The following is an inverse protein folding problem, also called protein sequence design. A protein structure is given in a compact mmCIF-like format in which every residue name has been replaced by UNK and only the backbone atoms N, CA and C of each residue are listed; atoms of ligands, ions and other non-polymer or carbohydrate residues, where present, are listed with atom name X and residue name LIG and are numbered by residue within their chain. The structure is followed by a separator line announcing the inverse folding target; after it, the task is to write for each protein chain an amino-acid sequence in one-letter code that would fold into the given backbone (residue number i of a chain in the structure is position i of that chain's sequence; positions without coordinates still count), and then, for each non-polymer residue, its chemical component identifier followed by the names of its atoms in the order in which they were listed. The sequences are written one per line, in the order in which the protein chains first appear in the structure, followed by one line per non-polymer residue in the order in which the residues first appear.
data_IF_711446958433
#
_entry.id   IF_711446958433
#
_cell.length_a   1.000
_cell.length_b   1.000
_cell.length_c   1.000
_cell.angle_alpha   90.00
_cell.angle_beta   90.00
_cell.angle_gamma   90.00
#
_symmetry.space_group_name_H-M   'P 1'
#
loop_
_entity.id
_entity.type
_entity.pdbx_description
1 polymer ?
#
# COMPACT_ATOMS: atom_id res chain seq x y z
N UNK A 1 6.78 -45.90 17.84
CA UNK A 1 7.85 -46.84 16.78
C UNK A 1 8.32 -46.44 15.85
N UNK A 2 9.82 -46.16 16.52
CA UNK A 2 10.94 -45.16 15.82
C UNK A 2 11.05 -46.17 14.55
N UNK A 3 10.62 -45.96 13.27
CA UNK A 3 11.42 -46.23 12.01
C UNK A 3 12.20 -45.84 11.96
N UNK A 4 13.59 -46.65 11.97
CA UNK A 4 14.80 -46.34 11.24
C UNK A 4 14.67 -45.30 10.14
N UNK A 5 14.79 -44.11 10.30
CA UNK A 5 15.29 -42.91 9.00
C UNK A 5 16.17 -43.81 8.22
N UNK A 6 16.31 -43.66 7.01
CA UNK A 6 17.24 -43.87 6.03
C UNK A 6 18.42 -42.92 6.44
N UNK A 7 19.51 -43.54 7.15
CA UNK A 7 21.11 -42.27 6.93
C UNK A 7 20.96 -41.30 6.32
N UNK A 8 21.21 -39.95 6.41
CA UNK A 8 21.03 -39.21 5.54
C UNK A 8 22.22 -39.35 4.64
N UNK A 9 22.27 -39.13 3.21
CA UNK A 9 22.91 -39.15 2.26
C UNK A 9 23.89 -38.63 2.32
N UNK A 10 24.90 -38.54 2.66
CA UNK A 10 25.97 -37.69 2.95
C UNK A 10 26.48 -36.90 1.94
N UNK A 11 26.84 -35.23 1.74
CA UNK A 11 27.51 -35.27 1.04
C UNK A 11 28.63 -35.75 -0.21
N UNK A 12 29.22 -36.64 1.08
CA UNK A 12 30.40 -37.83 0.62
C UNK A 12 30.29 -39.04 -0.40
N UNK A 13 28.59 -39.06 -0.16
CA UNK A 13 27.76 -40.43 -1.11
C UNK A 13 27.65 -39.85 -2.05
N UNK A 14 27.21 -38.32 -2.22
CA UNK A 14 26.79 -37.94 -3.41
C UNK A 14 27.68 -37.71 -4.40
N UNK A 15 29.17 -36.91 -3.76
CA UNK A 15 30.56 -36.45 -4.27
C UNK A 15 30.73 -38.39 -4.87
N UNK A 16 30.83 -39.31 -3.92
CA UNK A 16 31.33 -40.61 -4.36
C UNK A 16 30.82 -40.98 -5.71
N UNK A 17 29.27 -40.85 -5.81
CA UNK A 17 28.50 -41.21 -6.54
C UNK A 17 28.71 -40.82 -8.30
N UNK A 18 28.90 -39.11 -7.66
CA UNK A 18 29.34 -38.40 -8.83
C UNK A 18 30.86 -39.01 -9.92
N UNK A 19 31.69 -39.32 -8.50
CA UNK A 19 32.95 -39.41 -8.96
C UNK A 19 33.01 -40.77 -9.62
N UNK A 20 32.29 -41.95 -9.40
CA UNK A 20 32.28 -42.94 -9.94
C UNK A 20 31.65 -43.11 -11.19
N UNK A 21 30.47 -42.38 -11.86
CA UNK A 21 30.16 -41.83 -12.88
C UNK A 21 31.32 -41.30 -14.11
N UNK A 22 32.02 -40.16 -13.56
CA UNK A 22 33.17 -39.89 -13.88
C UNK A 22 33.97 -41.16 -14.65
N UNK A 23 34.34 -41.89 -13.43
CA UNK A 23 35.36 -42.80 -13.55
C UNK A 23 35.12 -43.76 -14.79
N UNK A 24 33.53 -44.04 -15.16
CA UNK A 24 32.95 -45.25 -15.76
C UNK A 24 32.65 -44.28 -17.01
N UNK A 25 32.74 -43.33 -17.16
CA UNK A 25 32.64 -42.80 -18.65
C UNK A 25 33.80 -42.14 -19.29
N UNK A 26 34.97 -41.56 -18.58
CA UNK A 26 36.17 -40.86 -19.36
C UNK A 26 36.90 -41.97 -20.14
N UNK A 27 37.24 -43.42 -19.99
CA UNK A 27 37.94 -44.28 -20.77
C UNK A 27 36.48 -43.89 -22.35
N UNK A 28 35.49 -44.13 -22.05
CA UNK A 28 34.90 -44.38 -23.08
C UNK A 28 34.60 -43.08 -23.58
N UNK A 29 35.40 -42.07 -23.20
CA UNK A 29 35.63 -40.78 -23.74
C UNK A 29 37.03 -40.78 -24.99
N UNK A 30 37.83 -41.45 -24.29
CA UNK A 30 39.03 -41.58 -24.50
C UNK A 30 39.25 -42.61 -26.09
N UNK A 31 38.53 -43.68 -25.53
CA UNK A 31 38.24 -44.68 -26.95
C UNK A 31 37.61 -44.13 -28.36
N UNK A 32 36.74 -43.55 -28.09
CA UNK A 32 35.93 -42.89 -28.80
C UNK A 32 36.59 -41.95 -29.75
N UNK A 33 37.30 -41.11 -29.02
CA UNK A 33 37.81 -40.12 -29.39
C UNK A 33 39.38 -40.05 -30.10
N UNK A 34 39.93 -41.17 -29.54
CA UNK A 34 40.97 -42.01 -30.50
C UNK A 34 40.76 -42.43 -31.81
N UNK A 35 39.14 -43.60 -31.50
CA UNK A 35 38.97 -43.66 -33.09
C UNK A 35 38.58 -42.43 -34.17
N UNK A 36 38.25 -41.08 -33.25
CA UNK A 36 37.79 -39.71 -34.53
C UNK A 36 39.20 -39.16 -34.53
N UNK A 37 40.57 -39.63 -34.05
CA UNK A 37 41.50 -38.87 -34.35
C UNK A 37 41.35 -37.29 -33.22
N UNK A 38 40.73 -36.99 -31.84
CA UNK A 38 40.84 -35.59 -31.54
C UNK A 38 41.69 -35.83 -30.77
N UNK A 39 42.73 -35.19 -30.46
CA UNK A 39 44.02 -35.47 -29.71
C UNK A 39 43.47 -34.76 -29.14
N UNK A 40 43.53 -33.34 -29.13
CA UNK A 40 42.74 -32.37 -27.41
C UNK A 40 42.01 -32.65 -26.95
N UNK A 41 40.99 -33.61 -27.15
CA UNK A 41 39.42 -34.42 -26.18
C UNK A 41 40.16 -35.30 -25.51
N UNK A 42 41.04 -36.36 -26.60
CA UNK A 42 42.02 -37.52 -25.75
C UNK A 42 42.86 -36.92 -24.62
N UNK A 43 43.79 -35.99 -24.85
CA UNK A 43 44.73 -35.46 -23.82
C UNK A 43 44.00 -34.14 -22.23
N UNK A 44 42.54 -33.64 -23.02
CA UNK A 44 41.61 -33.40 -21.29
C UNK A 44 41.27 -34.41 -21.14
N UNK A 45 40.72 -35.62 -21.92
CA UNK A 45 40.19 -36.65 -21.29
C UNK A 45 41.08 -37.27 -20.10
N UNK A 46 42.70 -37.50 -20.55
CA UNK A 46 43.45 -38.36 -19.29
C UNK A 46 44.03 -37.37 -18.90
N UNK A 47 44.26 -36.03 -18.88
CA UNK A 47 44.06 -35.16 -17.55
C UNK A 47 43.19 -35.54 -16.91
N UNK A 48 41.89 -35.43 -17.05
CA UNK A 48 40.19 -35.44 -15.79
C UNK A 48 40.87 -36.61 -15.58
N UNK A 49 41.17 -38.42 -16.14
CA UNK A 49 41.09 -39.74 -15.37
C UNK A 49 42.15 -39.09 -14.38
N UNK A 50 43.53 -38.95 -14.76
CA UNK A 50 44.69 -38.70 -13.73
C UNK A 50 43.94 -37.79 -12.32
N UNK A 51 43.42 -36.87 -12.20
CA UNK A 51 42.73 -36.23 -11.57
C UNK A 51 41.77 -37.18 -10.65
N UNK A 52 41.18 -37.78 -11.36
CA UNK A 52 40.06 -38.78 -10.98
C UNK A 52 40.68 -39.85 -10.05
N UNK A 53 41.51 -40.48 -10.69
CA UNK A 53 42.26 -41.23 -10.26
C UNK A 53 42.81 -41.13 -9.15
N UNK A 54 43.66 -39.90 -8.87
CA UNK A 54 43.91 -39.00 -7.39
C UNK A 54 42.91 -38.69 -5.88
N UNK A 55 41.95 -38.48 -6.95
CA UNK A 55 40.25 -38.23 -5.59
C UNK A 55 39.90 -39.58 -5.43
N UNK A 56 39.94 -40.53 -6.20
CA UNK A 56 39.42 -42.05 -6.27
C UNK A 56 40.26 -42.79 -4.88
N UNK A 57 41.05 -42.77 -4.48
CA UNK A 57 42.09 -42.64 -3.22
C UNK A 57 41.92 -42.40 -1.97
N UNK A 58 41.87 -40.63 -2.65
CA UNK A 58 41.27 -40.08 -1.01
C UNK A 58 40.68 -39.11 -1.72
N UNK A 59 39.24 -38.94 -0.71
CA UNK A 59 37.65 -37.97 -1.17
C UNK A 59 38.35 -36.42 -0.46
N UNK A 60 39.41 -36.24 0.48
CA UNK A 60 40.19 -35.17 0.65
C UNK A 60 40.62 -34.13 -0.11
N UNK A 61 41.45 -35.30 -1.16
CA UNK A 61 42.13 -34.10 -2.27
C UNK A 61 41.28 -33.44 -3.89
N UNK A 62 39.66 -33.88 -3.24
CA UNK A 62 38.82 -33.23 -4.02
C UNK A 62 39.08 -31.56 -4.48
N UNK A 63 38.96 -31.16 -3.14
CA UNK A 63 39.28 -29.74 -3.34
C UNK A 63 40.39 -29.22 -3.98
N UNK A 64 41.65 -29.54 -3.54
CA UNK A 64 42.90 -29.55 -4.39
C UNK A 64 42.88 -29.71 -5.77
N UNK A 65 41.89 -30.26 -6.43
CA UNK A 65 42.11 -31.10 -7.89
C UNK A 65 40.98 -30.23 -8.77
N UNK A 66 39.69 -29.64 -7.65
CA UNK A 66 38.47 -28.79 -8.57
C UNK A 66 39.18 -27.67 -9.58
N UNK A 67 39.70 -26.66 -9.04
CA UNK A 67 40.06 -26.38 -10.57
C UNK A 67 40.91 -26.50 -11.56
N UNK A 68 41.17 -27.54 -11.27
CA UNK A 68 42.31 -28.41 -12.15
C UNK A 68 41.00 -29.21 -13.68
N UNK A 69 40.29 -30.05 -12.55
CA UNK A 69 38.78 -31.09 -13.26
C UNK A 69 38.04 -29.80 -13.96
N UNK A 70 37.93 -28.55 -13.55
CA UNK A 70 36.66 -27.31 -14.03
C UNK A 70 37.75 -26.80 -15.50
N UNK A 71 39.05 -26.77 -15.43
CA UNK A 71 39.57 -26.59 -16.78
C UNK A 71 39.71 -27.30 -17.79
N UNK A 72 39.85 -28.74 -17.15
CA UNK A 72 39.86 -29.83 -18.25
C UNK A 72 38.19 -29.82 -18.91
N UNK A 73 37.30 -29.72 -18.12
CA UNK A 73 35.98 -29.89 -18.39
C UNK A 73 35.56 -28.62 -19.76
N UNK A 74 35.80 -27.71 -18.94
CA UNK A 74 36.25 -25.96 -20.15
C UNK A 74 37.03 -26.44 -21.61
N UNK A 75 37.88 -27.28 -21.38
CA UNK A 75 38.61 -27.72 -22.46
C UNK A 75 37.68 -28.36 -23.21
N UNK A 76 37.43 -29.44 -22.77
CA UNK A 76 36.01 -30.73 -23.59
C UNK A 76 34.90 -29.72 -24.16
N UNK A 77 34.28 -28.56 -23.18
CA UNK A 77 33.18 -28.40 -23.69
C UNK A 77 33.65 -27.16 -24.67
N UNK A 78 34.30 -26.75 -24.78
CA UNK A 78 35.20 -26.08 -26.12
C UNK A 78 35.45 -26.24 -27.35
N UNK A 79 36.06 -27.84 -26.90
CA UNK A 79 35.83 -28.27 -28.30
C UNK A 79 35.08 -29.01 -29.01
N UNK A 80 33.51 -29.55 -27.96
CA UNK A 80 32.78 -30.02 -28.29
C UNK A 80 31.54 -28.53 -29.19
N UNK A 81 32.01 -27.27 -28.81
CA UNK A 81 31.43 -26.01 -29.50
C UNK A 81 31.94 -26.05 -31.02
N UNK A 82 33.28 -26.62 -31.00
CA UNK A 82 33.84 -26.19 -32.31
C UNK A 82 34.06 -27.51 -33.11
N UNK A 83 33.37 -28.33 -32.82
CA UNK A 83 33.63 -30.08 -33.68
C UNK A 83 32.41 -30.43 -33.66
N UNK A 84 32.06 -31.06 -34.93
CA UNK A 84 31.21 -31.75 -35.30
C UNK A 84 31.35 -33.40 -34.93
N UNK A 85 31.12 -33.72 -33.68
CA UNK A 85 31.11 -35.02 -32.81
C UNK A 85 29.80 -36.25 -33.16
N UNK A 86 30.08 -37.29 -33.16
CA UNK A 86 28.83 -38.07 -32.87
C UNK A 86 28.11 -37.59 -31.89
N UNK A 87 26.74 -38.16 -32.28
CA UNK A 87 25.65 -37.88 -31.24
C UNK A 87 26.02 -38.75 -30.06
N UNK A 88 26.46 -39.69 -29.74
CA UNK A 88 26.95 -40.94 -28.86
C UNK A 88 28.07 -39.91 -27.91
N UNK A 89 29.17 -39.37 -28.55
CA UNK A 89 30.33 -38.95 -27.82
C UNK A 89 30.16 -37.98 -27.34
N UNK A 90 29.04 -36.86 -27.92
CA UNK A 90 28.61 -35.64 -27.28
C UNK A 90 27.91 -35.60 -25.85
N UNK A 91 27.07 -36.79 -26.14
CA UNK A 91 26.04 -37.40 -24.91
C UNK A 91 26.91 -37.63 -23.79
N UNK A 92 28.03 -38.61 -23.52
CA UNK A 92 29.10 -38.94 -22.66
C UNK A 92 29.47 -37.94 -22.22
N UNK A 93 30.38 -36.77 -23.12
CA UNK A 93 31.14 -35.72 -23.13
C UNK A 93 30.25 -35.03 -21.46
N UNK A 94 28.63 -34.66 -22.14
CA UNK A 94 27.91 -33.51 -21.57
C UNK A 94 27.93 -34.32 -20.34
N UNK A 95 27.00 -35.31 -19.91
CA UNK A 95 27.16 -35.94 -19.07
C UNK A 95 28.12 -36.37 -18.21
N UNK A 96 29.42 -36.32 -18.20
CA UNK A 96 30.90 -36.40 -17.61
C UNK A 96 30.62 -34.99 -17.13
N UNK A 97 30.57 -33.70 -17.87
CA UNK A 97 30.66 -32.46 -18.15
C UNK A 97 29.66 -31.64 -16.41
N UNK A 98 28.46 -32.31 -16.72
CA UNK A 98 27.47 -32.26 -15.62
C UNK A 98 27.54 -32.87 -14.70
N UNK A 99 28.38 -34.32 -14.57
CA UNK A 99 29.22 -34.91 -13.25
C UNK A 99 29.77 -34.37 -12.36
N UNK A 100 30.99 -33.68 -12.67
CA UNK A 100 31.85 -32.65 -12.61
C UNK A 100 31.42 -31.73 -12.39
N UNK A 101 30.39 -31.04 -12.73
CA UNK A 101 29.73 -29.30 -12.23
C UNK A 101 29.08 -29.55 -11.14
N UNK A 102 28.02 -30.59 -10.76
CA UNK A 102 27.47 -31.33 -9.78
C UNK A 102 28.78 -31.79 -8.47
N UNK A 103 30.04 -31.98 -8.68
CA UNK A 103 31.13 -32.12 -7.57
C UNK A 103 30.94 -30.85 -7.08
N UNK A 104 31.54 -29.42 -7.76
CA UNK A 104 31.72 -28.40 -7.44
C UNK A 104 30.40 -27.83 -6.94
N UNK A 105 29.44 -27.72 -7.46
CA UNK A 105 28.29 -27.16 -6.21
C UNK A 105 28.29 -28.00 -4.84
N UNK A 106 28.43 -29.15 -4.83
CA UNK A 106 28.25 -30.11 -3.63
C UNK A 106 29.53 -29.55 -2.78
N UNK A 107 30.70 -29.33 -3.13
CA UNK A 107 31.80 -29.29 -2.59
C UNK A 107 31.31 -27.09 -1.77
N UNK A 108 30.63 -26.43 -2.48
CA UNK A 108 31.09 -25.38 -2.46
C UNK A 108 29.36 -25.26 -1.10
N UNK A 109 29.05 -26.59 -1.00
CA UNK A 109 27.71 -26.46 -0.45
C UNK A 109 27.90 -27.25 1.08
N UNK A 110 27.35 -26.69 2.06
CA UNK A 110 27.48 -27.40 3.13
C UNK A 110 26.33 -28.60 3.27
N UNK A 111 26.90 -29.56 3.93
CA UNK A 111 25.77 -30.90 3.94
C UNK A 111 24.28 -30.60 4.20
N UNK A 112 23.44 -30.75 2.65
CA UNK A 112 22.58 -31.29 3.33
C UNK A 112 21.66 -31.79 4.04
N UNK A 113 20.96 -32.18 5.15
CA UNK A 113 20.40 -33.09 6.21
C UNK A 113 19.02 -33.27 5.41
N UNK A 114 18.03 -34.36 5.45
CA UNK A 114 16.98 -34.53 5.85
C UNK A 114 16.21 -35.07 6.84
N UNK A 115 15.80 -34.14 7.80
CA UNK A 115 15.27 -34.74 9.22
C UNK A 115 13.68 -34.44 9.22
N UNK A 116 12.90 -35.85 9.39
CA UNK A 116 11.92 -36.11 9.96
C UNK A 116 11.59 -35.08 11.29
N UNK A 117 10.55 -34.11 11.22
CA UNK A 117 9.95 -33.77 12.76
C UNK A 117 8.86 -34.01 12.95
N UNK A 118 8.67 -34.04 14.21
CA UNK A 118 7.08 -33.97 14.68
C UNK A 118 6.06 -33.35 14.02
N UNK A 119 6.38 -32.15 13.07
CA UNK A 119 5.36 -31.39 12.85
C UNK A 119 5.45 -31.03 11.08
N UNK A 120 6.94 -31.81 10.56
CA UNK A 120 7.07 -32.06 9.33
C UNK A 120 8.63 -32.46 8.60
N UNK A 121 8.85 -32.20 7.60
CA UNK A 121 10.20 -32.51 7.05
C UNK A 121 10.94 -31.30 6.90
N UNK A 122 12.09 -31.39 7.29
CA UNK A 122 13.84 -30.17 6.87
C UNK A 122 14.30 -30.82 6.52
N UNK A 123 14.42 -29.87 5.27
CA UNK A 123 16.02 -30.47 4.14
C UNK A 123 16.63 -28.88 4.39
N UNK A 124 17.69 -29.03 4.83
CA UNK A 124 18.85 -28.19 4.89
C UNK A 124 20.08 -28.64 5.67
N UNK A 125 20.87 -27.16 5.72
CA UNK A 125 22.45 -27.24 6.78
C UNK A 125 21.84 -27.45 8.05
N UNK A 126 22.70 -28.27 8.96
CA UNK A 126 22.80 -28.85 10.46
C UNK A 126 23.92 -28.36 10.54
N UNK A 127 23.92 -27.47 12.42
CA UNK A 127 25.62 -27.74 12.84
C UNK A 127 24.75 -28.41 14.38
N UNK A 128 25.73 -28.89 14.62
CA UNK A 128 25.36 -29.46 16.40
C UNK A 128 24.18 -30.43 16.67
N UNK A 129 23.43 -31.24 15.40
CA UNK A 129 22.25 -31.29 15.55
C UNK A 129 20.86 -30.46 15.40
N UNK A 130 21.53 -29.34 15.32
CA UNK A 130 20.34 -28.36 15.03
C UNK A 130 20.55 -27.60 13.36
N UNK A 131 19.02 -27.43 13.33
CA UNK A 131 18.85 -26.66 12.19
C UNK A 131 19.43 -25.34 11.86
N UNK A 132 20.64 -25.13 11.14
CA UNK A 132 21.44 -24.07 11.34
C UNK A 132 21.65 -23.64 9.47
N UNK A 133 21.93 -22.20 9.28
CA UNK A 133 22.16 -22.31 7.89
C UNK A 133 21.13 -22.34 7.07
N UNK A 134 21.21 -22.39 5.99
CA UNK A 134 20.08 -22.76 5.02
C UNK A 134 19.38 -23.71 5.27
N UNK A 135 17.67 -23.83 4.50
CA UNK A 135 17.23 -25.01 4.86
C UNK A 135 15.47 -24.62 3.86
N UNK A 136 14.93 -25.77 4.04
CA UNK A 136 13.23 -25.78 3.74
C UNK A 136 12.63 -26.82 4.46
N UNK A 137 11.29 -26.44 4.60
CA UNK A 137 10.86 -26.45 5.52
C UNK A 137 9.32 -27.18 4.98
N UNK A 138 8.73 -28.67 5.59
CA UNK A 138 7.97 -28.60 4.91
C UNK A 138 7.16 -29.49 6.24
N UNK A 139 5.83 -28.30 5.98
CA UNK A 139 5.21 -28.33 7.86
C UNK A 139 3.60 -29.69 7.05
N UNK A 140 3.34 -30.36 7.74
CA UNK A 140 2.39 -31.22 7.68
C UNK A 140 0.88 -30.68 7.04
N UNK A 141 0.82 -29.24 7.91
CA UNK A 141 -0.39 -28.24 7.15
C UNK A 141 -0.47 -27.89 5.70
N UNK A 142 0.73 -28.19 5.34
CA UNK A 142 0.72 -28.23 3.67
C UNK A 142 1.34 -26.22 3.37
N UNK A 143 2.18 -25.95 4.53
CA UNK A 143 2.84 -24.84 4.72
C UNK A 143 4.20 -25.16 4.36
N UNK A 144 5.35 -24.46 3.53
CA UNK A 144 6.49 -24.34 3.41
C UNK A 144 7.28 -22.92 3.97
N UNK A 145 8.48 -23.14 4.32
CA UNK A 145 9.47 -22.14 4.73
C UNK A 145 10.68 -22.68 4.18
N UNK A 146 11.54 -21.51 3.71
CA UNK A 146 12.55 -21.95 2.79
C UNK A 146 13.41 -20.58 2.84
N UNK A 147 14.69 -20.62 3.70
CA UNK A 147 15.48 -19.69 4.20
C UNK A 147 16.40 -19.70 5.12
N UNK A 148 16.91 -18.71 6.09
CA UNK A 148 17.77 -19.15 7.15
C UNK A 148 17.05 -19.78 8.24
N UNK A 149 18.00 -20.90 9.02
CA UNK A 149 17.87 -21.05 10.16
C UNK A 149 18.54 -20.71 10.84
N UNK A 150 18.62 -20.68 12.24
CA UNK A 150 19.05 -20.78 13.47
C UNK A 150 18.45 -21.38 15.47
N UNK A 151 19.65 -21.87 15.41
CA UNK A 151 19.20 -22.71 16.39
C UNK A 151 17.67 -23.26 16.05
N UNK A 152 17.58 -23.79 15.23
CA UNK A 152 15.96 -24.83 14.90
C UNK A 152 14.92 -23.71 14.15
N UNK A 153 15.18 -22.27 14.92
CA UNK A 153 14.41 -21.78 14.34
C UNK A 153 14.59 -20.94 13.05
N UNK A 154 13.42 -20.58 12.13
CA UNK A 154 13.53 -19.75 11.27
C UNK A 154 14.35 -18.46 11.67
N UNK A 155 15.04 -17.92 10.92
CA UNK A 155 16.18 -16.25 11.35
C UNK A 155 16.27 -16.18 9.65
N UNK A 156 16.39 -14.69 10.01
CA UNK A 156 17.27 -14.23 8.87
C UNK A 156 16.36 -13.72 7.77
N UNK A 157 16.72 -13.86 6.43
CA UNK A 157 15.66 -14.08 5.47
C UNK A 157 15.36 -15.08 4.77
N UNK A 158 13.85 -15.33 4.63
CA UNK A 158 12.90 -16.64 3.96
C UNK A 158 11.76 -16.18 3.66
N UNK A 159 11.43 -17.11 2.92
CA UNK A 159 10.41 -17.11 2.01
C UNK A 159 9.12 -18.19 2.77
N UNK A 160 8.34 -17.64 3.19
CA UNK A 160 6.92 -18.25 3.88
C UNK A 160 5.64 -18.70 2.58
N UNK A 161 5.35 -19.69 2.44
CA UNK A 161 4.33 -20.12 1.57
C UNK A 161 3.42 -21.22 2.31
N UNK A 162 2.05 -20.45 2.76
CA UNK A 162 1.39 -20.77 3.18
C UNK A 162 0.23 -22.01 2.43
N UNK A 163 -0.19 -22.63 2.89
CA UNK A 163 -1.18 -23.81 2.27
C UNK A 163 -2.49 -22.84 1.50
N UNK A 164 -2.87 -21.85 1.72
CA UNK A 164 -4.00 -21.31 1.14
C UNK A 164 -3.45 -20.54 -0.31
N UNK A 165 -2.13 -20.57 -0.48
CA UNK A 165 -1.02 -20.18 -1.68
C UNK A 165 -0.52 -18.34 -0.98
N UNK A 166 -0.93 -17.78 -0.11
CA UNK A 166 -0.23 -16.73 0.43
C UNK A 166 1.29 -16.98 0.56
N UNK A 167 2.32 -15.97 0.19
CA UNK A 167 3.43 -15.94 0.58
C UNK A 167 3.82 -14.72 0.92
N UNK A 168 4.73 -14.83 2.21
CA UNK A 168 5.61 -13.55 2.51
C UNK A 168 7.30 -14.09 2.31
N UNK A 169 7.56 -13.27 1.96
CA UNK A 169 9.26 -13.21 2.24
C UNK A 169 9.75 -12.06 2.32
N UNK A 170 10.77 -12.22 3.79
CA UNK A 170 11.20 -11.04 4.35
C UNK A 170 11.95 -11.42 5.60
N UNK A 171 12.05 -10.74 6.58
CA UNK A 171 13.37 -10.85 7.54
C UNK A 171 12.53 -11.83 9.04
N UNK A 172 13.06 -12.79 9.50
CA UNK A 172 12.60 -13.86 10.10
C UNK A 172 13.53 -13.05 11.24
N UNK A 173 12.86 -13.40 12.81
CA UNK A 173 13.34 -13.85 13.59
C UNK A 173 12.82 -14.10 14.87
N UNK A 174 14.08 -15.04 15.24
CA UNK A 174 13.49 -16.37 16.34
C UNK A 174 12.40 -17.40 16.28
N UNK A 175 11.93 -17.18 14.86
CA UNK A 175 10.99 -18.29 14.44
C UNK A 175 9.58 -17.38 14.31
N UNK A 176 9.49 -15.67 14.75
CA UNK A 176 8.59 -15.12 13.90
C UNK A 176 8.89 -13.89 13.06
N UNK A 177 7.67 -13.61 12.48
CA UNK A 177 8.58 -12.60 11.22
C UNK A 177 8.03 -11.25 11.99
N UNK A 178 9.49 -11.09 12.11
CA UNK A 178 10.56 -9.17 12.31
C UNK A 178 11.23 -8.63 11.60
N UNK A 179 10.74 -7.65 11.40
CA UNK A 179 12.12 -7.04 10.30
C UNK A 179 11.48 -6.14 8.65
N UNK A 180 11.90 -6.20 7.74
CA UNK A 180 11.25 -5.95 6.73
C UNK A 180 10.55 -7.45 6.01
N UNK A 181 9.77 -7.37 4.94
CA UNK A 181 9.20 -8.01 4.20
C UNK A 181 8.00 -8.23 3.68
N UNK A 182 7.70 -8.48 2.41
CA UNK A 182 6.70 -8.51 1.69
C UNK A 182 5.98 -9.42 1.52
N UNK A 183 4.49 -9.13 1.96
CA UNK A 183 2.98 -10.51 1.82
C UNK A 183 2.41 -10.25 0.51
N UNK A 184 2.20 -11.49 -0.12
CA UNK A 184 1.44 -11.11 -1.17
C UNK A 184 0.39 -12.34 -0.70
N UNK A 185 -1.17 -12.26 -0.76
CA UNK A 185 -2.26 -12.28 -0.34
C UNK A 185 -2.65 -13.16 -1.85
N UNK A 186 -3.19 -14.42 -1.58
CA UNK A 186 -3.72 -15.40 -2.74
C UNK A 186 -4.73 -14.35 -3.79
N UNK A 187 -5.84 -13.80 -2.93
CA UNK A 187 -6.57 -12.32 -3.30
C UNK A 187 -6.64 -11.32 -4.03
N UNK A 188 -4.80 -10.96 -3.93
CA UNK A 188 -3.98 -10.00 -4.83
C UNK A 188 -4.13 -9.07 -3.83
N UNK A 189 -4.30 -8.93 -2.64
CA UNK A 189 -3.96 -8.06 -1.90
C UNK A 189 -1.86 -7.97 -1.70
N UNK A 190 -1.62 -6.92 -1.48
CA UNK A 190 0.05 -7.32 -1.48
C UNK A 190 0.58 -5.77 -0.05
N UNK A 191 1.10 -6.15 1.04
CA UNK A 191 1.93 -5.72 2.03
C UNK A 191 3.52 -5.54 1.73
N UNK A 192 3.67 -4.66 1.54
CA UNK A 192 5.37 -4.37 1.48
C UNK A 192 5.96 -3.22 3.03
N UNK A 193 6.94 -3.51 4.03
CA UNK A 193 6.70 -2.85 4.98
C UNK A 193 7.34 -3.42 6.12
N UNK A 194 7.42 -3.03 7.68
CA UNK A 194 7.92 -3.66 8.47
C UNK A 194 6.60 -4.50 9.53
N UNK A 195 7.37 -5.02 9.74
CA UNK A 195 6.93 -6.17 10.58
C UNK A 195 7.63 -6.55 12.31
N UNK A 196 6.46 -6.66 12.98
CA UNK A 196 7.01 -6.83 14.92
C UNK A 196 6.07 -7.77 15.48
N UNK A 197 6.67 -8.71 15.70
CA UNK A 197 6.05 -9.73 16.33
C UNK A 197 4.49 -10.25 15.14
N UNK A 198 5.32 -10.97 13.80
CA UNK A 198 3.63 -10.94 13.25
C UNK A 198 2.73 -9.97 12.75
N UNK A 199 3.07 -8.73 13.27
CA UNK A 199 2.17 -7.91 13.04
C UNK A 199 2.72 -6.62 12.70
N UNK A 200 2.16 -6.27 11.36
CA UNK A 200 2.34 -4.51 10.66
C UNK A 200 3.00 -3.85 11.06
N UNK A 201 3.71 -3.10 11.30
CA UNK A 201 4.44 -2.08 12.53
C UNK A 201 4.78 -0.57 11.79
N UNK A 202 5.38 0.15 12.26
CA UNK A 202 6.14 1.25 11.57
C UNK A 202 5.97 2.01 10.01
N UNK A 203 7.02 1.63 9.18
CA UNK A 203 6.56 2.20 7.49
C UNK A 203 5.78 1.23 6.70
N UNK A 204 5.02 1.23 5.79
CA UNK A 204 4.90 0.21 5.28
C UNK A 204 3.73 0.36 3.67
N UNK A 205 3.43 -0.12 2.66
CA UNK A 205 2.90 0.27 1.75
C UNK A 205 1.76 -1.11 1.42
N UNK A 206 0.30 -0.89 1.91
CA UNK A 206 -0.38 -2.06 1.29
C UNK A 206 -1.12 -1.46 -0.14
N UNK A 207 -0.79 -2.00 -0.55
CA UNK A 207 -1.68 -2.52 -2.38
C UNK A 207 -3.15 -3.19 -1.79
N UNK A 208 -4.12 -2.77 -2.44
CA UNK A 208 -5.45 -3.60 -2.46
C UNK A 208 -5.51 -4.16 -3.73
N UNK A 209 -6.26 -5.07 -3.79
CA UNK A 209 -7.03 -6.05 -5.40
C UNK A 209 -7.51 -4.92 -5.78
N UNK A 210 -8.78 -4.02 -5.23
CA UNK A 210 -9.35 -3.44 -5.99
C UNK A 210 -8.26 -1.88 -6.77
N UNK A 211 -7.14 -2.03 -6.49
CA UNK A 211 -6.02 -1.16 -6.73
C UNK A 211 -5.63 -0.07 -5.68
N UNK A 212 -7.01 0.25 -4.97
CA UNK A 212 -6.49 0.81 -3.80
C UNK A 212 -4.86 0.86 -3.16
N UNK A 213 -4.44 1.93 -2.66
CA UNK A 213 -3.15 1.81 -2.26
C UNK A 213 -3.02 2.79 -0.63
N UNK A 214 -2.13 2.33 0.63
CA UNK A 214 -2.12 3.19 2.02
C UNK A 214 -0.26 2.93 1.65
N UNK A 215 -0.13 4.19 1.51
CA UNK A 215 1.65 4.16 2.54
C UNK A 215 1.45 5.00 3.30
N UNK A 216 1.83 4.58 4.98
CA UNK A 216 2.00 5.28 5.51
C UNK A 216 2.38 4.47 6.74
N UNK A 217 2.07 4.79 7.87
CA UNK A 217 2.81 4.40 9.57
C UNK A 217 1.81 3.30 10.25
N UNK A 218 2.03 2.32 10.44
CA UNK A 218 1.50 0.94 11.38
C UNK A 218 1.54 1.13 12.56
N UNK A 219 0.52 0.48 12.98
CA UNK A 219 0.69 0.09 14.68
C UNK A 219 0.10 -1.22 14.91
N UNK A 220 0.53 -2.71 15.05
CA UNK A 220 -0.22 -3.31 16.01
C UNK A 220 -1.40 -4.03 14.27
N UNK A 221 -0.84 -4.41 13.33
CA UNK A 221 -1.98 -4.86 12.22
C UNK A 221 -2.38 -3.42 11.76
N UNK A 222 -2.59 -2.66 12.56
CA UNK A 222 -3.74 -1.21 11.71
C UNK A 222 -3.06 0.30 11.40
N UNK A 223 -3.56 0.60 10.17
CA UNK A 223 -3.13 2.17 9.89
C UNK A 223 -2.71 2.78 11.18
N UNK A 224 -1.73 4.02 11.16
CA UNK A 224 -1.79 4.44 12.75
C UNK A 224 -0.98 5.51 12.09
N UNK A 225 -0.94 6.93 13.26
CA UNK A 225 0.10 8.01 12.55
C UNK A 225 -0.22 8.36 11.55
N UNK A 226 1.06 8.85 10.60
CA UNK A 226 0.49 9.95 9.41
C UNK A 226 0.80 8.55 8.17
N UNK A 227 -0.21 9.15 6.73
CA UNK A 227 -0.18 8.07 5.86
C UNK A 227 -1.15 8.92 4.94
N UNK A 228 -0.77 7.88 3.62
CA UNK A 228 -1.87 8.57 2.45
C UNK A 228 -2.60 7.42 1.57
N UNK A 229 -3.29 7.49 1.78
CA UNK A 229 -4.06 6.56 1.29
C UNK A 229 -4.94 7.20 -0.35
N UNK A 230 -4.43 6.34 -1.48
CA UNK A 230 -4.96 6.54 -2.82
C UNK A 230 -6.12 5.51 -2.57
N UNK A 231 -7.26 6.32 -3.64
CA UNK A 231 -8.02 5.65 -3.84
C UNK A 231 -8.23 4.84 -5.78
N UNK A 232 -8.32 3.92 -5.93
CA UNK A 232 -8.71 3.48 -7.58
C UNK A 232 -9.11 4.97 -8.28
N UNK A 233 -10.24 5.50 -7.47
CA UNK A 233 -11.08 6.60 -8.88
C UNK A 233 -9.90 7.81 -8.65
N UNK A 234 -8.82 7.94 -8.63
CA UNK A 234 -7.97 9.09 -8.31
C UNK A 234 -8.26 10.10 -6.87
N UNK A 235 -9.24 9.44 -6.31
CA UNK A 235 -9.08 10.70 -4.82
C UNK A 235 -8.12 10.13 -4.30
N UNK A 236 -7.50 10.93 -3.34
CA UNK A 236 -6.60 10.30 -2.30
C UNK A 236 -6.73 11.22 -1.02
N UNK A 237 -6.62 10.66 0.31
CA UNK A 237 -6.39 11.07 1.74
C UNK A 237 -5.13 11.40 2.34
N UNK A 238 -4.79 12.41 2.65
CA UNK A 238 -3.51 12.29 3.49
C UNK A 238 -3.60 13.04 4.76
N UNK A 239 -3.41 12.44 5.43
CA UNK A 239 -3.58 12.70 6.94
C UNK A 239 -3.17 12.02 8.25
N UNK A 240 -3.92 12.01 9.02
CA UNK A 240 -3.83 11.40 10.73
C UNK A 240 -4.73 10.16 10.15
N UNK A 241 -4.44 9.11 11.61
CA UNK A 241 -4.80 7.50 11.12
C UNK A 241 -4.65 6.76 12.32
N UNK A 242 -5.82 6.46 13.58
CA UNK A 242 -5.72 5.82 14.63
C UNK A 242 -6.61 4.63 14.61
N UNK A 243 -6.14 3.14 14.62
CA UNK A 243 -6.48 2.10 15.04
C UNK A 243 -7.09 1.78 13.59
N UNK A 244 -6.83 2.19 12.22
CA UNK A 244 -7.70 2.29 10.94
C UNK A 244 -8.28 3.02 10.26
N UNK A 245 -8.38 4.22 11.25
CA UNK A 245 -9.78 5.33 10.61
C UNK A 245 -8.85 6.54 10.39
N UNK A 246 -9.49 7.10 9.44
CA UNK A 246 -9.09 8.71 9.70
C UNK A 246 -9.46 9.60 11.00
N UNK A 247 -8.45 9.98 11.42
CA UNK A 247 -8.58 10.92 12.91
C UNK A 247 -7.31 12.14 12.67
N UNK A 248 -7.72 13.05 13.90
CA UNK A 248 -7.10 14.60 13.17
C UNK A 248 -7.00 15.64 12.55
N UNK A 249 -5.78 15.50 11.71
CA UNK A 249 -5.71 16.66 10.58
C UNK A 249 -5.46 15.91 9.91
N UNK A 250 -6.19 16.58 8.34
CA UNK A 250 -6.13 15.55 7.25
C UNK A 250 -6.88 16.26 5.80
N UNK A 251 -6.41 16.08 4.65
CA UNK A 251 -6.67 16.67 3.32
C UNK A 251 -7.05 15.88 2.19
N UNK A 252 -8.09 16.13 2.03
CA UNK A 252 -9.09 15.18 0.92
C UNK A 252 -9.16 15.84 -0.59
N UNK A 253 -8.58 15.05 -1.16
CA UNK A 253 -8.75 15.62 -2.96
C UNK A 253 -9.56 14.56 -3.60
N UNK A 254 -10.74 14.33 -4.21
CA UNK A 254 -11.82 14.44 -4.69
C UNK A 254 -11.38 14.37 -6.30
N UNK A 255 -11.45 13.06 -6.77
CA UNK A 255 -11.72 13.44 -8.46
C UNK A 255 -12.12 13.82 -8.80
N UNK A 256 -13.40 14.78 -8.67
CA UNK A 256 -14.09 15.66 -9.28
C UNK A 256 -12.91 17.14 -9.24
N UNK A 257 -11.98 16.84 -8.12
CA UNK A 257 -11.53 18.25 -7.79
C UNK A 257 -12.12 19.00 -6.76
N UNK A 258 -12.71 18.55 -5.94
CA UNK A 258 -12.93 19.01 -4.93
C UNK A 258 -11.97 18.67 -4.04
N UNK A 259 -12.24 19.41 -2.88
CA UNK A 259 -10.92 19.44 -1.78
C UNK A 259 -11.56 19.67 -0.48
N UNK A 260 -10.95 19.16 0.48
CA UNK A 260 -11.33 19.40 2.04
C UNK A 260 -9.85 19.30 2.58
N UNK A 261 -9.57 20.29 3.66
CA UNK A 261 -8.64 20.28 4.61
C UNK A 261 -9.31 20.37 5.92
N UNK A 262 -9.03 19.53 7.28
CA UNK A 262 -9.32 19.76 8.15
C UNK A 262 -9.29 19.00 9.09
N UNK A 263 -10.17 18.61 10.36
CA UNK A 263 -10.57 17.64 11.50
C UNK A 263 -11.28 16.39 10.77
N UNK A 264 -10.61 15.36 10.50
CA UNK A 264 -11.25 14.15 10.81
C UNK A 264 -11.53 13.42 12.77
N UNK A 265 -12.90 12.86 11.99
CA UNK A 265 -13.09 12.03 13.51
C UNK A 265 -13.51 10.32 12.67
N UNK A 266 -13.24 9.31 13.25
CA UNK A 266 -13.86 8.15 12.90
C UNK A 266 -14.43 8.10 11.54
N UNK A 267 -13.34 8.62 10.76
CA UNK A 267 -13.72 8.97 9.20
C UNK A 267 -14.36 9.80 8.46
N UNK A 268 -14.98 10.37 9.53
CA UNK A 268 -15.77 11.62 8.54
C UNK A 268 -14.96 12.96 9.35
N UNK A 269 -15.15 13.46 8.40
CA UNK A 269 -15.10 15.56 8.62
C UNK A 269 -15.93 15.79 10.12
N UNK A 270 -15.41 16.35 11.00
CA UNK A 270 -15.89 16.82 11.95
C UNK A 270 -15.16 18.20 12.57
N UNK A 271 -15.18 18.97 12.82
CA UNK A 271 -14.47 20.05 14.26
C UNK A 271 -14.86 21.04 13.26
N UNK A 272 -13.72 21.67 13.07
CA UNK A 272 -12.78 22.72 11.74
C UNK A 272 -12.85 22.45 10.72
N UNK A 273 -12.73 23.21 9.35
CA UNK A 273 -12.42 22.86 8.45
C UNK A 273 -12.53 23.89 7.13
N UNK A 274 -11.80 23.67 6.06
CA UNK A 274 -12.43 24.18 4.66
C UNK A 274 -12.80 23.32 3.64
N UNK A 275 -13.74 23.32 2.74
CA UNK A 275 -13.97 22.82 1.64
C UNK A 275 -14.10 23.64 0.52
N UNK A 276 -13.19 23.06 -0.79
CA UNK A 276 -13.31 23.66 -1.75
C UNK A 276 -14.11 22.77 -2.81
N UNK A 277 -14.82 23.26 -3.53
CA UNK A 277 -15.53 22.96 -4.47
C UNK A 277 -14.68 23.12 -6.12
N UNK A 278 -14.70 21.85 -6.94
CA UNK A 278 -14.13 22.71 -8.04
C UNK A 278 -15.12 22.76 -8.67
N UNK A 279 -16.40 23.92 -8.36
CA UNK A 279 -16.74 25.13 -9.32
C UNK A 279 -16.26 26.14 -9.11
N UNK A 280 -15.57 26.45 -8.13
CA UNK A 280 -14.99 27.54 -7.14
C UNK A 280 -15.84 27.75 -6.35
N UNK A 281 -16.56 27.43 -5.27
CA UNK A 281 -17.45 27.78 -4.40
C UNK A 281 -16.44 27.59 -3.25
N UNK A 282 -16.00 27.74 -1.79
CA UNK A 282 -15.94 27.84 -0.31
C UNK A 282 -16.12 27.74 0.70
N UNK A 283 -16.68 26.90 0.79
CA UNK A 283 -16.87 26.71 2.64
C UNK A 283 -15.92 26.62 3.95
N UNK A 284 -15.57 27.75 4.50
CA UNK A 284 -14.60 27.27 6.01
C UNK A 284 -15.42 27.96 7.61
N UNK A 285 -15.49 26.33 8.19
CA UNK A 285 -16.37 26.76 9.16
C UNK A 285 -16.41 25.33 9.94
N UNK A 286 -17.48 24.90 11.11
CA UNK A 286 -17.52 24.00 11.45
C UNK A 286 -18.22 22.98 10.87
N UNK A 287 -17.46 21.69 10.80
CA UNK A 287 -18.64 20.09 10.41
C UNK A 287 -18.46 19.29 11.62
N UNK A 288 -19.82 18.46 10.92
CA UNK A 288 -20.29 17.58 11.90
C UNK A 288 -20.29 16.42 11.41
N UNK A 289 -20.27 15.01 10.95
CA UNK A 289 -20.62 13.84 10.71
C UNK A 289 -20.68 13.97 8.78
N UNK A 290 -19.47 14.86 8.66
CA UNK A 290 -19.44 15.33 7.18
C UNK A 290 -20.33 16.23 6.38
N UNK A 291 -21.15 16.75 7.00
CA UNK A 291 -21.81 18.24 6.83
C UNK A 291 -21.44 19.49 7.00
N UNK A 292 -21.66 20.74 6.53
CA UNK A 292 -21.43 21.49 7.15
C UNK A 292 -22.79 21.99 8.53
N UNK A 293 -22.01 22.27 9.69
CA UNK A 293 -22.87 22.19 11.16
C UNK A 293 -21.78 23.88 11.47
N UNK A 294 -22.91 23.95 12.66
CA UNK A 294 -22.49 25.34 13.65
C UNK A 294 -21.68 26.49 12.80
N UNK A 295 -20.95 27.58 13.18
CA UNK A 295 -21.18 28.55 12.41
C UNK A 295 -19.48 28.24 11.46
N UNK A 296 -19.73 28.78 10.62
CA UNK A 296 -19.47 29.23 9.14
C UNK A 296 -19.14 30.02 8.03
N UNK A 297 -18.41 30.33 7.08
CA UNK A 297 -18.76 31.36 5.84
C UNK A 297 -18.58 30.27 4.43
N UNK A 298 -19.72 30.31 3.98
CA UNK A 298 -19.68 30.18 2.73
C UNK A 298 -19.25 31.40 1.18
N UNK A 299 -18.55 30.70 0.43
CA UNK A 299 -18.36 31.91 -0.74
C UNK A 299 -18.54 31.40 -2.01
N UNK A 300 -19.11 31.98 -2.72
CA UNK A 300 -19.84 31.57 -3.26
C UNK A 300 -18.83 32.18 -4.39
N UNK A 301 -18.66 31.35 -5.72
CA UNK A 301 -17.37 31.95 -6.97
C UNK A 301 -18.00 33.27 -7.91
N UNK A 302 -19.52 33.71 -7.68
CA UNK A 302 -20.12 34.65 -8.02
C UNK A 302 -19.80 35.82 -7.15
N UNK A 303 -18.94 35.42 -5.92
CA UNK A 303 -18.42 36.74 -5.46
C UNK A 303 -19.92 36.76 -4.17
N UNK A 304 -20.99 35.86 -4.23
CA UNK A 304 -21.77 36.06 -3.07
C UNK A 304 -20.98 35.21 -1.89
N UNK A 305 -21.59 36.17 -0.49
CA UNK A 305 -21.05 35.02 0.76
C UNK A 305 -22.00 34.73 1.67
N UNK A 306 -22.24 34.10 2.71
CA UNK A 306 -22.93 33.84 3.65
C UNK A 306 -21.93 33.59 4.77
N UNK A 307 -22.75 34.07 6.22
CA UNK A 307 -21.74 34.15 7.19
C UNK A 307 -22.64 34.44 8.26
N UNK A 308 -22.36 32.67 8.77
CA UNK A 308 -23.76 32.29 9.37
C UNK A 308 -23.76 30.86 10.09
N UNK A 309 -25.01 30.18 10.73
CA UNK A 309 -24.95 28.94 11.11
C UNK A 309 -25.36 28.49 9.96
N UNK A 310 -25.18 27.23 10.60
CA UNK A 310 -25.05 25.94 9.45
C UNK A 310 -26.05 24.92 10.02
N UNK A 311 -26.92 24.20 9.33
CA UNK A 311 -27.20 22.83 9.93
C UNK A 311 -27.27 22.10 8.82
N UNK A 312 -26.54 20.36 8.74
CA UNK A 312 -26.78 19.76 7.11
C UNK A 312 -26.85 20.21 6.17
N UNK A 313 -25.61 20.78 6.47
CA UNK A 313 -25.33 21.64 4.88
C UNK A 313 -26.24 23.08 4.41
N UNK A 314 -27.20 23.41 5.44
CA UNK A 314 -28.05 24.41 5.08
C UNK A 314 -27.96 25.48 6.33
N UNK A 315 -28.29 26.84 5.23
CA UNK A 315 -28.49 28.06 6.43
C UNK A 315 -29.46 27.82 7.50
N UNK A 316 -29.24 27.91 8.87
CA UNK A 316 -30.22 27.90 9.93
C UNK A 316 -29.74 29.05 10.78
N UNK A 317 -30.88 29.12 11.42
CA UNK A 317 -30.91 30.27 13.09
C UNK A 317 -29.82 31.52 12.30
N UNK A 318 -29.33 32.50 13.01
CA UNK A 318 -28.84 33.76 12.89
C UNK A 318 -27.65 33.66 11.87
N UNK A 319 -27.44 34.93 10.57
CA UNK A 319 -26.56 34.75 9.55
C UNK A 319 -26.46 35.95 8.87
N UNK A 320 -25.70 36.17 7.88
CA UNK A 320 -25.74 37.35 7.25
C UNK A 320 -25.14 37.51 5.41
N UNK A 321 -25.92 37.41 5.29
CA UNK A 321 -25.97 37.05 3.02
C UNK A 321 -25.14 38.41 2.71
N UNK A 322 -24.13 38.83 1.74
CA UNK A 322 -23.70 39.55 1.76
C UNK A 322 -23.46 39.47 0.05
N UNK A 323 -24.43 40.37 -0.66
CA UNK A 323 -24.61 39.53 -2.32
C UNK A 323 -23.51 40.72 -3.05
N UNK A 324 -23.09 40.05 -4.07
CA UNK A 324 -21.81 40.80 -4.71
C UNK A 324 -22.17 41.93 -5.27
N UNK A 325 -23.72 42.35 -5.80
CA UNK A 325 -23.63 44.05 -5.96
C UNK A 325 -23.51 45.07 -5.00
N UNK A 326 -23.34 44.31 -3.41
CA UNK A 326 -23.29 45.10 -2.35
C UNK A 326 -24.52 45.20 -1.13
N UNK A 327 -25.76 44.18 -2.03
CA UNK A 327 -26.86 44.53 -1.03
C UNK A 327 -26.28 43.24 0.12
N UNK A 328 -26.84 43.37 1.49
CA UNK A 328 -26.84 42.98 2.22
C UNK A 328 -27.86 42.09 3.29
N UNK A 329 -28.09 41.04 3.29
CA UNK A 329 -29.81 40.87 4.38
C UNK A 329 -28.53 40.25 5.95
N UNK A 330 -28.73 40.46 6.88
CA UNK A 330 -28.78 40.37 8.08
C UNK A 330 -30.08 39.77 9.03
N UNK A 331 -30.17 38.44 9.44
CA UNK A 331 -31.57 37.69 10.13
C UNK A 331 -31.37 36.28 10.34
N UNK A 332 -32.48 36.06 10.61
CA UNK A 332 -32.89 34.50 10.82
C UNK A 332 -33.02 33.93 9.00
N UNK A 333 -32.49 32.45 9.43
CA UNK A 333 -32.74 31.71 8.37
C UNK A 333 -33.14 30.43 8.70
N UNK A 334 -33.84 29.37 8.34
CA UNK A 334 -34.20 27.89 7.98
C UNK A 334 -34.25 27.80 6.47
N UNK A 335 -33.12 26.15 7.14
CA UNK A 335 -33.19 25.78 5.06
C UNK A 335 -32.84 26.52 4.03
N UNK A 336 -31.77 27.20 4.60
CA UNK A 336 -31.58 28.06 3.09
C UNK A 336 -32.54 29.48 2.75
N UNK A 337 -33.30 29.72 3.61
CA UNK A 337 -34.26 30.45 3.10
C UNK A 337 -34.68 31.65 4.09
N UNK A 338 -34.64 32.75 3.87
CA UNK A 338 -35.07 33.30 5.10
C UNK A 338 -36.12 33.91 6.00
N UNK A 339 -36.53 34.00 7.16
CA UNK A 339 -37.88 33.50 8.23
C UNK A 339 -37.47 34.31 9.03
N UNK A 340 -38.38 34.67 9.95
CA UNK A 340 -38.30 35.60 11.45
C UNK A 340 -38.04 37.02 11.15
N UNK A 341 -37.03 37.50 11.95
CA UNK A 341 -36.94 39.06 11.75
C UNK A 341 -35.43 38.93 11.20
N UNK A 342 -35.79 39.89 10.00
CA UNK A 342 -34.16 40.08 9.00
C UNK A 342 -34.34 42.08 9.20
N UNK A 343 -33.10 42.26 8.64
CA UNK A 343 -32.55 43.68 7.95
C UNK A 343 -32.14 43.45 6.44
N UNK A 344 -32.93 44.13 5.72
CA UNK A 344 -32.17 43.97 4.09
C UNK A 344 -31.71 45.32 4.09
N UNK A 345 -30.32 45.49 3.79
CA UNK A 345 -29.90 46.62 3.79
C UNK A 345 -29.02 47.29 1.75
N UNK A 346 -29.96 47.47 1.19
CA UNK A 346 -29.62 47.95 -0.11
C UNK A 346 -28.68 48.64 -0.47
N UNK A 347 -27.91 48.47 -1.45
CA UNK A 347 -26.71 48.85 -1.58
C UNK A 347 -27.11 50.54 -2.20
N UNK A 348 -28.48 50.86 -2.80
CA UNK A 348 -28.88 52.49 -2.92
C UNK A 348 -28.62 53.26 -1.12
N UNK A 349 -28.67 52.43 -0.22
CA UNK A 349 -28.81 52.91 1.14
C UNK A 349 -30.35 53.00 1.68
N UNK A 350 -31.23 52.19 1.43
CA UNK A 350 -32.27 51.70 1.58
C UNK A 350 -32.11 50.77 2.58
N UNK A 351 -33.20 50.65 3.40
CA UNK A 351 -33.02 49.90 4.32
C UNK A 351 -34.26 48.87 4.88
N UNK A 352 -34.67 47.77 4.21
CA UNK A 352 -36.07 47.05 5.46
C UNK A 352 -35.56 46.18 6.79
N UNK A 353 -36.43 46.79 7.71
CA UNK A 353 -36.49 45.46 9.00
C UNK A 353 -37.58 45.24 9.27
N UNK A 354 -38.02 43.76 9.23
CA UNK A 354 -39.17 43.62 9.30
C UNK A 354 -39.24 41.94 9.16
N UNK A 355 -40.70 41.22 9.42
CA UNK A 355 -40.74 40.00 9.50
C UNK A 355 -40.26 39.08 8.51
N UNK A 356 -39.81 38.00 7.68
CA UNK A 356 -39.58 37.46 6.69
C UNK A 356 -39.85 35.96 6.77
N UNK A 357 -40.86 35.42 5.83
CA UNK A 357 -41.09 33.65 5.33
C UNK A 357 -41.14 33.65 3.86
N UNK A 358 -40.44 31.94 4.08
CA UNK A 358 -39.98 31.90 2.80
C UNK A 358 -39.34 32.61 1.69
N UNK A 359 -38.21 33.45 2.02
CA UNK A 359 -37.02 34.03 1.41
C UNK A 359 -37.86 35.97 1.22
N UNK A 360 -39.57 36.17 1.37
CA UNK A 360 -40.17 37.55 1.17
C UNK A 360 -40.32 38.06 2.46
N UNK A 361 -40.13 39.20 2.49
CA UNK A 361 -40.67 40.49 3.83
C UNK A 361 -42.42 39.83 3.78
N UNK A 362 -42.87 39.82 4.88
CA UNK A 362 -44.01 39.22 4.91
C UNK A 362 -44.48 39.82 6.36
N UNK A 363 -45.81 40.20 6.58
CA UNK A 363 -46.24 40.57 8.29
C UNK A 363 -45.56 41.86 8.39
N UNK A 364 -45.41 42.34 9.37
CA UNK A 364 -45.10 43.83 9.72
C UNK A 364 -43.57 44.16 9.38
N UNK A 365 -43.40 45.68 8.61
CA UNK A 365 -42.17 46.06 8.89
C UNK A 365 -41.72 47.38 8.61
N UNK A 366 -41.28 47.73 8.66
CA UNK A 366 -40.43 48.96 8.43
C UNK A 366 -39.42 49.80 7.08
N UNK A 367 -39.70 50.22 6.40
CA UNK A 367 -38.79 50.48 5.42
C UNK A 367 -37.73 52.12 5.09
N UNK A 368 -37.10 52.00 5.74
CA UNK A 368 -35.86 53.21 5.44
C UNK A 368 -35.60 53.39 4.14
N UNK A 369 -36.01 54.68 3.51
CA UNK A 369 -35.64 55.28 2.58
C UNK A 369 -33.93 56.42 2.58
N UNK A 370 -33.41 55.95 1.81
CA UNK A 370 -31.74 57.51 2.08
C UNK A 370 -31.90 58.39 2.32
N UNK A 371 -33.37 59.01 1.85
CA UNK A 371 -33.27 60.48 2.33
C UNK A 371 -33.52 60.34 3.67
N UNK A 372 -34.41 59.68 4.49
CA UNK A 372 -34.49 60.24 5.86
C UNK A 372 -35.90 59.68 6.15
N UNK A 373 -36.79 59.41 5.00
CA UNK A 373 -38.35 59.24 4.82
C UNK A 373 -38.45 57.49 5.63
N UNK A 374 -39.18 56.96 6.59
CA UNK A 374 -39.68 55.93 6.56
C UNK A 374 -41.39 55.25 6.15
N UNK A 375 -41.12 54.12 5.98
CA UNK A 375 -42.77 53.54 5.63
C UNK A 375 -42.82 52.39 6.87
N UNK A 376 -43.95 52.60 7.20
CA UNK A 376 -44.28 51.46 8.11
C UNK A 376 -45.62 50.92 8.06
N UNK A 377 -46.06 49.46 8.10
CA UNK A 377 -47.21 48.56 7.69
C UNK A 377 -46.34 47.15 7.14
N UNK A 378 -47.47 46.59 6.94
CA UNK A 378 -47.75 45.42 6.33
C UNK A 378 -47.20 44.63 5.18
N UNK A 379 -46.01 43.73 4.76
CA UNK A 379 -45.75 43.75 3.29
C UNK A 379 -46.50 41.78 3.50
N UNK A 380 -46.80 41.65 2.10
CA UNK A 380 -47.11 40.07 1.59
C UNK A 380 -46.32 39.95 0.64
N UNK A 381 -45.69 38.95 0.56
CA UNK A 381 -45.27 38.77 -0.59
C UNK A 381 -44.15 39.29 -0.98
N UNK A 382 -43.11 39.58 -0.35
CA UNK A 382 -42.18 40.82 -0.52
C UNK A 382 -42.92 42.82 -0.78
N UNK A 383 -44.20 42.52 -0.55
CA UNK A 383 -44.85 43.84 -1.27
C UNK A 383 -45.40 44.63 -0.01
N UNK A 384 -45.61 45.64 -0.44
CA UNK A 384 -46.23 46.67 1.04
C UNK A 384 -47.45 46.18 0.85
N UNK A 385 -48.51 45.76 1.35
CA UNK A 385 -50.27 45.81 1.42
C UNK A 385 -50.54 46.75 2.11
N UNK A 386 -52.36 47.04 1.81
CA UNK A 386 -52.91 47.91 3.08
C UNK A 386 -52.47 49.48 3.43
N UNK A 387 -52.28 49.86 4.61
CA UNK A 387 -52.24 50.92 5.21
C UNK A 387 -51.21 51.16 5.67
N UNK A 388 -50.06 51.83 5.52
CA UNK A 388 -48.72 52.64 5.67
C UNK A 388 -49.07 53.68 6.23
N UNK A 389 -47.61 53.98 7.35
CA UNK A 389 -47.97 55.36 8.24
C UNK A 389 -46.33 55.48 7.14
N UNK A 390 -46.19 56.81 6.49
CA UNK A 390 -45.39 57.25 5.78
C UNK A 390 -44.64 58.51 6.89
N UNK A 391 -44.06 57.94 7.46
CA UNK A 391 -43.42 59.52 8.21
C UNK A 391 -42.02 59.99 7.21
N UNK A 392 -41.85 61.35 7.03
CA UNK A 392 -41.25 62.00 6.37
C UNK A 392 -40.31 62.72 6.98
N UNK A 393 -38.63 62.97 6.50
CA UNK A 393 -37.00 63.27 7.14
C UNK A 393 -37.85 64.93 7.88
N UNK A 394 -38.33 65.51 7.15
CA UNK A 394 -38.96 67.11 7.84
C UNK A 394 -39.96 66.85 8.96
N UNK A 395 -40.55 65.44 9.43
CA UNK A 395 -41.96 65.64 11.28
C UNK A 395 -42.68 65.10 10.39
N UNK A 396 -43.58 65.17 9.32
CA UNK A 396 -44.71 65.33 8.73
C UNK A 396 -44.91 63.52 8.79
N UNK A 397 -46.03 63.22 9.18
CA UNK A 397 -47.16 62.12 8.80
C UNK A 397 -47.93 61.80 7.96
N UNK A 398 -48.37 60.80 6.86
CA UNK A 398 -48.95 60.55 6.14
C UNK A 398 -49.79 59.31 6.32
N UNK A 399 -50.86 58.60 6.34
CA UNK A 399 -51.55 57.59 5.61
C UNK A 399 -50.82 57.23 3.97
N UNK A 400 -50.65 56.36 3.58
CA UNK A 400 -50.21 55.68 2.54
C UNK A 400 -51.25 54.24 1.97
N UNK A 401 -51.97 54.20 1.31
CA UNK A 401 -52.60 53.11 1.23
C UNK A 401 -52.13 51.97 -0.33
N UNK A 402 -51.71 51.20 0.28
CA UNK A 402 -50.62 50.23 -0.94
C UNK A 402 -52.09 49.04 -1.60
N UNK A 403 -52.04 48.82 -3.13
CA UNK A 403 -53.31 47.90 -3.69
C UNK A 403 -52.92 46.52 -3.04
#
# INVERSE_FOLDING_TARGET
MITEAEAPKTKDDTIKKSIDIVIDRIPKIISMAEEDKYTLLINSSKSLQKLIDKVGTKYSDVESSLNEMNEACNNMFNFMRKNKLSKKLNTVIAETIISIFRINELYDKKPLYVQNCENGTYEGEMEKGKREGKGKFFFLNGDIYEGDFKNNLRHGKGKYTYCNKDVYEGDFNNGEIDGKGKYSYVEGDIYDGEYKHEKREGQGTYIYSNKDKYVGQWKGGKKHGKGIFYYNDKSRYEGEYVNGKKEGKGKYFAQNGDFYEGDFKEDKREGKGIFKFSGGDKYEGDFLNNNFHGKGIYTYKNGNKYDGNFEKDLFQGKGTFYFKDGDKYEGEWKNDLKEGMGTYTYKNGNVYEGEYKNDHAEGKGIFYHKNGDRNEGEFKAGKPVGIHLKYYANGDIKQIRFK
#
